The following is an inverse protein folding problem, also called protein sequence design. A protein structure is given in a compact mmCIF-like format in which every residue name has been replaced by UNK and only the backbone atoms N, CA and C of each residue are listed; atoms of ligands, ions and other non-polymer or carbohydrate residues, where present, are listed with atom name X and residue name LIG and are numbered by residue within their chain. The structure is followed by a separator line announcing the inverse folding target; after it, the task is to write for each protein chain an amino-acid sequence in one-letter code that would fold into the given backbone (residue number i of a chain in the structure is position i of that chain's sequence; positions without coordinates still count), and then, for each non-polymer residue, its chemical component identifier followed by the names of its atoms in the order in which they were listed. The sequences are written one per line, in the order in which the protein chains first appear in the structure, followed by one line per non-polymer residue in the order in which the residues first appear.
data_IF_319659770201
#
_entry.id   IF_319659770201
#
_cell.length_a   1.000
_cell.length_b   1.000
_cell.length_c   1.000
_cell.angle_alpha   90.00
_cell.angle_beta   90.00
_cell.angle_gamma   90.00
#
_symmetry.space_group_name_H-M   'P 1'
#
loop_
_entity.id
_entity.type
_entity.pdbx_description
1 polymer ?
#
# COMPACT_ATOMS: atom_id res chain seq x y z
N UNK A 1 -4.38 -27.38 13.14
CA UNK A 1 -5.03 -26.24 13.16
C UNK A 1 -5.48 -25.08 14.07
N UNK A 2 -5.69 -25.41 15.76
CA UNK A 2 -5.92 -24.50 16.38
C UNK A 2 -4.82 -23.63 17.46
N UNK A 3 -3.52 -24.02 16.80
CA UNK A 3 -2.02 -23.64 17.04
C UNK A 3 -1.76 -22.22 15.61
N UNK A 4 -2.16 -22.78 14.68
CA UNK A 4 -1.49 -22.18 13.74
C UNK A 4 -2.79 -20.93 13.33
N UNK A 5 -3.90 -20.86 13.91
CA UNK A 5 -4.67 -19.86 14.11
C UNK A 5 -4.44 -18.74 14.92
N UNK A 6 -4.41 -19.28 16.10
CA UNK A 6 -4.00 -18.35 17.39
C UNK A 6 -2.54 -17.55 17.03
N UNK A 7 -1.49 -18.28 16.27
CA UNK A 7 -0.12 -17.68 15.81
C UNK A 7 -0.73 -16.44 14.97
N UNK A 8 -1.55 -17.10 13.52
CA UNK A 8 -2.49 -15.77 13.10
C UNK A 8 -2.94 -14.71 13.82
N UNK A 9 -3.65 -15.50 14.75
CA UNK A 9 -4.48 -13.54 15.43
C UNK A 9 -3.64 -12.84 16.09
N UNK A 10 -2.43 -13.40 16.70
CA UNK A 10 -1.75 -12.80 17.57
C UNK A 10 -0.85 -12.00 16.53
N UNK A 11 0.05 -12.73 15.60
CA UNK A 11 0.10 -11.86 14.25
C UNK A 11 -0.55 -10.54 13.81
N UNK A 12 -2.27 -10.89 13.40
CA UNK A 12 -2.88 -9.45 12.92
C UNK A 12 -3.31 -8.70 14.11
N UNK A 13 -2.93 -8.93 15.47
CA UNK A 13 -3.35 -8.23 16.39
C UNK A 13 -1.89 -7.39 16.86
N UNK A 14 -0.88 -7.62 16.40
CA UNK A 14 0.85 -7.05 16.31
C UNK A 14 0.60 -6.18 15.26
N UNK A 15 0.19 -6.63 13.87
CA UNK A 15 -0.20 -5.33 13.12
C UNK A 15 -1.10 -3.72 13.30
N UNK A 16 -2.27 -4.27 13.99
CA UNK A 16 -3.04 -3.41 14.71
C UNK A 16 -2.44 -2.94 15.22
N UNK A 17 -1.53 -3.08 16.27
CA UNK A 17 -0.83 -2.54 17.62
C UNK A 17 0.26 -1.81 16.87
N UNK A 18 0.93 -2.17 15.42
CA UNK A 18 2.19 -1.40 15.36
C UNK A 18 1.53 0.19 14.50
N UNK A 19 0.32 -0.15 13.56
CA UNK A 19 -0.52 0.94 12.85
C UNK A 19 -1.32 1.67 14.06
N UNK A 20 -1.55 1.01 15.06
CA UNK A 20 -2.31 2.38 15.84
C UNK A 20 -1.24 3.32 16.77
N UNK A 21 -0.08 2.67 17.13
CA UNK A 21 1.27 3.67 17.50
C UNK A 21 1.86 4.63 16.46
N UNK A 22 1.86 3.98 15.19
CA UNK A 22 2.48 4.87 14.02
C UNK A 22 1.25 6.54 14.04
N UNK A 23 -0.01 5.90 14.58
CA UNK A 23 -1.12 6.99 14.20
C UNK A 23 -0.91 7.97 15.52
N UNK A 24 -0.58 7.45 16.32
CA UNK A 24 -0.28 8.60 17.60
C UNK A 24 1.54 9.16 17.35
N UNK A 25 2.07 8.66 16.52
CA UNK A 25 3.61 9.33 16.31
C UNK A 25 4.54 8.55 16.99
N UNK A 26 4.43 7.39 17.70
CA UNK A 26 4.91 6.22 18.06
C UNK A 26 5.65 5.52 17.12
N UNK A 27 6.87 5.97 16.75
CA UNK A 27 7.41 5.01 15.54
C UNK A 27 7.71 4.31 15.63
N UNK A 28 8.88 4.63 16.95
CA UNK A 28 10.07 3.50 17.61
C UNK A 28 9.27 2.25 17.86
N UNK A 29 8.44 2.57 18.81
CA UNK A 29 7.44 1.30 19.15
C UNK A 29 6.60 0.65 18.07
N UNK A 30 6.59 1.40 17.01
CA UNK A 30 5.60 0.83 15.97
C UNK A 30 6.64 -0.52 15.00
N UNK A 31 7.51 0.17 14.88
CA UNK A 31 8.90 -0.88 14.04
C UNK A 31 9.37 -1.37 15.17
N UNK A 32 9.37 -1.63 16.05
CA UNK A 32 9.86 -2.83 17.02
C UNK A 32 9.01 -3.72 17.30
N UNK A 33 7.70 -3.76 17.14
CA UNK A 33 6.81 -5.03 16.64
C UNK A 33 6.91 -5.34 15.56
N UNK A 34 7.17 -4.27 14.12
CA UNK A 34 7.22 -4.96 12.96
C UNK A 34 8.52 -5.55 12.54
N UNK A 35 9.70 -5.47 13.33
CA UNK A 35 10.90 -6.30 13.50
C UNK A 35 10.90 -7.30 13.84
N UNK A 36 10.20 -7.36 15.18
CA UNK A 36 10.09 -8.60 16.09
C UNK A 36 8.70 -9.64 14.85
N UNK A 37 8.38 -9.18 14.02
CA UNK A 37 7.93 -9.73 13.16
C UNK A 37 8.12 -10.55 12.35
N UNK A 38 8.99 -9.47 11.15
CA UNK A 38 10.09 -10.10 10.16
C UNK A 38 11.36 -10.73 10.79
N UNK A 39 11.28 -10.41 12.06
CA UNK A 39 12.45 -11.17 12.67
C UNK A 39 12.15 -13.40 12.56
N UNK A 40 11.05 -12.96 13.06
CA UNK A 40 10.04 -14.73 12.57
C UNK A 40 9.72 -14.89 11.49
N UNK A 41 9.36 -14.15 10.77
CA UNK A 41 9.45 -14.66 8.83
C UNK A 41 9.36 -12.97 8.19
N UNK A 42 10.36 -13.49 7.40
CA UNK A 42 11.55 -12.14 6.91
C UNK A 42 10.47 -11.49 5.72
N UNK A 43 9.55 -12.98 5.45
CA UNK A 43 8.62 -12.73 3.72
C UNK A 43 7.41 -12.54 4.37
N UNK A 44 6.92 -12.07 5.57
CA UNK A 44 5.80 -11.58 6.05
C UNK A 44 4.97 -10.30 5.45
N UNK A 45 4.35 -10.29 4.15
CA UNK A 45 3.92 -9.20 3.22
C UNK A 45 3.39 -7.98 4.46
N UNK A 46 2.47 -8.55 4.68
CA UNK A 46 1.62 -7.46 5.66
C UNK A 46 2.73 -6.55 6.71
N UNK A 47 3.81 -7.42 7.60
CA UNK A 47 4.58 -6.68 8.10
C UNK A 47 5.73 -5.84 7.40
N UNK A 48 5.85 -6.17 6.30
CA UNK A 48 6.91 -5.29 5.36
C UNK A 48 6.34 -3.79 4.56
N UNK A 49 4.76 -4.45 4.27
CA UNK A 49 3.77 -3.42 3.42
C UNK A 49 3.54 -2.36 4.86
N UNK A 50 3.21 -2.85 6.11
CA UNK A 50 2.64 -2.04 6.97
C UNK A 50 4.31 -1.13 7.57
N UNK A 51 5.44 -1.79 7.37
CA UNK A 51 6.91 -1.20 7.69
C UNK A 51 6.84 0.14 6.99
N UNK A 52 6.89 -0.24 5.37
CA UNK A 52 7.08 0.56 4.56
C UNK A 52 6.35 1.77 4.68
N UNK A 53 5.12 1.53 4.94
CA UNK A 53 4.17 2.74 4.90
C UNK A 53 4.31 3.15 6.15
N UNK A 54 4.54 3.19 7.51
CA UNK A 54 4.92 3.28 8.58
C UNK A 54 6.57 4.49 8.10
N UNK A 55 7.21 3.81 7.59
CA UNK A 55 8.58 5.04 7.40
C UNK A 55 7.95 5.71 6.59
N UNK A 56 7.51 6.03 5.33
CA UNK A 56 6.96 7.18 4.97
C UNK A 56 6.22 8.02 4.89
N UNK A 57 5.43 7.51 6.45
CA UNK A 57 4.42 8.47 7.12
C UNK A 57 5.00 9.40 8.03
N UNK A 58 6.08 8.40 8.64
CA UNK A 58 7.40 9.25 9.84
C UNK A 58 8.12 10.26 8.70
N UNK A 59 8.70 9.98 7.45
CA UNK A 59 9.13 10.37 6.29
C UNK A 59 8.51 12.04 6.35
N UNK A 60 7.33 11.63 5.87
CA UNK A 60 6.63 12.94 5.69
C UNK A 60 6.03 13.71 6.90
N UNK A 61 5.63 13.15 8.42
CA UNK A 61 5.53 13.73 9.18
C UNK A 61 6.71 14.96 9.84
N UNK A 62 7.55 13.65 9.38
CA UNK A 62 8.85 14.63 10.16
C UNK A 62 9.60 15.65 9.15
N UNK A 63 9.22 15.70 7.53
CA UNK A 63 10.09 16.41 6.57
C UNK A 63 10.43 17.68 7.12
N UNK A 64 9.53 18.50 7.85
CA UNK A 64 10.04 19.93 8.33
C UNK A 64 10.84 20.32 9.40
N UNK A 65 11.01 18.86 10.70
CA UNK A 65 11.60 19.15 11.70
C UNK A 65 12.92 18.00 11.43
N UNK A 66 13.39 17.22 10.38
CA UNK A 66 14.55 16.71 9.92
C UNK A 66 15.36 17.47 8.93
N UNK A 67 16.70 17.10 8.63
CA UNK A 67 17.88 17.13 7.20
C UNK A 67 16.42 16.57 6.13
N UNK A 68 16.67 16.85 4.93
CA UNK A 68 16.62 16.38 3.59
C UNK A 68 17.03 14.89 3.21
N UNK A 69 18.34 14.54 3.64
CA UNK A 69 19.03 13.82 3.79
C UNK A 69 18.61 12.64 5.16
N UNK A 70 17.91 13.09 5.86
CA UNK A 70 17.34 12.31 7.09
C UNK A 70 15.91 11.51 6.26
N UNK A 71 15.54 12.33 5.93
CA UNK A 71 14.08 12.11 5.07
C UNK A 71 14.04 10.95 4.43
N UNK A 72 15.01 11.50 3.24
CA UNK A 72 15.24 10.44 2.44
C UNK A 72 15.82 8.97 2.72
N UNK A 73 16.53 9.17 3.75
CA UNK A 73 16.97 7.84 4.51
C UNK A 73 15.83 6.34 4.64
N UNK A 74 14.59 7.25 5.14
CA UNK A 74 13.06 6.76 5.47
C UNK A 74 12.25 6.22 4.36
N UNK A 75 12.33 7.33 3.13
CA UNK A 75 11.87 6.67 1.89
C UNK A 75 12.72 5.85 1.14
N UNK A 76 14.07 5.67 1.26
CA UNK A 76 14.83 4.57 1.01
C UNK A 76 14.67 3.14 1.71
N UNK A 77 14.39 3.38 3.11
CA UNK A 77 14.12 2.13 3.95
C UNK A 77 12.43 1.47 3.32
N UNK A 78 11.59 2.58 3.22
CA UNK A 78 10.17 1.77 2.86
C UNK A 78 10.44 1.37 1.68
N UNK A 79 11.56 1.72 0.38
CA UNK A 79 11.38 1.27 -0.73
C UNK A 79 11.94 -0.14 -0.94
N UNK A 80 12.68 -0.27 0.11
CA UNK A 80 13.38 -1.94 0.10
C UNK A 80 12.31 -2.79 0.57
N UNK A 81 11.31 -2.34 1.50
CA UNK A 81 10.61 -2.59 1.92
C UNK A 81 9.55 -3.39 0.79
N UNK A 82 9.14 -1.96 0.21
CA UNK A 82 7.86 -2.70 -1.17
C UNK A 82 8.83 -3.19 -2.23
N UNK A 83 9.94 -3.28 -2.24
CA UNK A 83 10.58 -4.13 -3.33
C UNK A 83 10.98 -5.65 -3.06
N UNK A 84 11.35 -5.69 -1.32
CA UNK A 84 11.38 -7.25 -1.22
C UNK A 84 9.65 -8.01 -1.14
N UNK A 85 8.71 -6.92 -1.11
CA UNK A 85 7.64 -7.93 -1.80
C UNK A 85 7.15 -8.05 -2.79
N UNK A 86 7.77 -6.86 -3.94
CA UNK A 86 7.77 -7.26 -5.45
C UNK A 86 8.63 -8.37 -5.78
N UNK A 87 9.72 -9.03 -4.63
CA UNK A 87 10.25 -10.09 -5.34
C UNK A 87 9.61 -11.19 -4.80
N UNK A 88 8.55 -11.19 -3.50
CA UNK A 88 7.86 -12.33 -3.45
C UNK A 88 6.79 -12.48 -4.34
N UNK A 89 6.03 -11.19 -4.29
CA UNK A 89 4.84 -11.49 -4.94
C UNK A 89 4.38 -10.23 -5.98
N UNK A 90 5.38 -10.62 -7.17
CA UNK A 90 5.03 -9.14 -7.77
C UNK A 90 3.36 -8.49 -8.57
N UNK A 91 2.42 -9.37 -8.50
CA UNK A 91 1.12 -9.16 -8.90
C UNK A 91 0.31 -8.59 -7.22
N UNK A 92 0.79 -8.50 -6.00
CA UNK A 92 0.26 -7.72 -5.11
C UNK A 92 -0.03 -6.52 -5.38
N UNK A 93 -1.13 -6.26 -5.35
CA UNK A 93 -2.33 -4.87 -6.01
C UNK A 93 -2.10 -3.67 -4.66
N UNK A 94 -2.21 -4.35 -3.69
CA UNK A 94 -1.60 -3.40 -2.95
C UNK A 94 -0.09 -2.39 -2.47
N UNK A 95 0.51 -3.86 -2.48
CA UNK A 95 2.08 -3.14 -2.99
C UNK A 95 1.99 -2.36 -4.03
N UNK A 96 1.33 -2.92 -5.07
CA UNK A 96 1.27 -1.97 -6.46
C UNK A 96 1.29 -0.81 -6.38
N UNK A 97 -0.05 -0.43 -5.44
CA UNK A 97 -0.66 0.44 -4.91
C UNK A 97 0.03 1.68 -4.44
N UNK A 98 0.97 0.58 -3.11
CA UNK A 98 2.06 1.49 -2.27
C UNK A 98 3.20 2.18 -2.68
N UNK A 99 3.65 1.27 -3.72
CA UNK A 99 4.69 1.86 -4.95
C UNK A 99 4.62 3.20 -6.11
N UNK A 100 3.42 3.16 -6.24
CA UNK A 100 2.81 4.14 -7.32
C UNK A 100 2.75 5.51 -5.95
N UNK A 101 2.45 5.12 -4.58
CA UNK A 101 1.73 6.50 -3.81
C UNK A 101 3.45 6.59 -3.04
N UNK A 102 4.78 5.76 -3.10
CA UNK A 102 5.87 5.99 -3.04
C UNK A 102 6.47 7.47 -4.30
N UNK A 103 6.26 6.74 -5.29
CA UNK A 103 6.56 7.56 -6.12
C UNK A 103 6.05 9.03 -6.72
N UNK A 104 4.80 8.88 -6.30
CA UNK A 104 3.89 10.11 -6.68
C UNK A 104 4.59 11.02 -5.32
N UNK A 105 4.69 10.63 -4.37
CA UNK A 105 5.30 11.62 -3.03
C UNK A 105 6.72 12.34 -3.45
N UNK A 106 7.88 11.11 -4.28
CA UNK A 106 9.01 11.74 -4.78
C UNK A 106 8.65 12.62 -5.84
N UNK A 107 7.67 12.68 -6.59
CA UNK A 107 7.16 13.86 -7.63
C UNK A 107 7.89 13.30 -8.81
N UNK A 108 8.13 11.61 -9.18
CA UNK A 108 8.25 10.92 -9.65
C UNK A 108 7.40 10.21 -10.45
N UNK A 109 6.42 10.83 -11.06
CA UNK A 109 5.09 10.68 -11.59
C UNK A 109 4.78 9.77 -13.21
N UNK A 110 6.24 10.13 -13.89
CA UNK A 110 6.55 8.88 -15.18
C UNK A 110 6.61 7.56 -14.32
N UNK A 111 7.17 7.68 -12.96
CA UNK A 111 7.83 6.32 -12.28
C UNK A 111 6.42 5.35 -11.64
N UNK A 112 5.55 6.69 -11.24
CA UNK A 112 4.41 5.91 -10.40
C UNK A 112 3.27 5.64 -11.31
N UNK A 113 2.84 6.40 -12.37
CA UNK A 113 1.60 5.96 -13.21
C UNK A 113 1.46 4.18 -13.69
N UNK A 114 2.71 3.54 -14.07
CA UNK A 114 2.58 2.31 -14.55
C UNK A 114 2.10 1.06 -13.28
N UNK A 115 2.27 1.67 -12.03
CA UNK A 115 2.19 1.03 -10.77
C UNK A 115 0.61 0.91 -10.43
N UNK A 116 0.06 2.06 -10.34
CA UNK A 116 -1.82 2.02 -9.96
C UNK A 116 -2.21 1.70 -11.86
N UNK A 117 -1.78 2.00 -12.66
CA UNK A 117 -2.20 1.41 -13.86
C UNK A 117 -2.58 0.07 -13.83
N UNK A 118 -1.05 -1.05 -13.61
CA UNK A 118 -0.92 -2.73 -12.94
C UNK A 118 -1.83 -2.85 -12.32
N UNK A 119 -2.00 -2.30 -11.19
CA UNK A 119 -2.75 -3.16 -10.16
C UNK A 119 -4.41 -2.65 -10.65
N UNK A 120 -4.58 -1.59 -11.23
CA UNK A 120 -6.27 -1.36 -12.03
C UNK A 120 -6.21 -2.69 -13.10
N UNK A 121 -5.43 -2.71 -13.85
CA UNK A 121 -5.53 -4.14 -14.99
C UNK A 121 -5.75 -5.61 -14.34
N UNK A 122 -5.31 -5.95 -12.92
CA UNK A 122 -5.32 -7.14 -12.76
C UNK A 122 -6.23 -6.50 -11.89
N UNK A 123 -7.12 -5.96 -11.24
CA UNK A 123 -8.55 -5.86 -10.49
C UNK A 123 -10.12 -6.01 -11.64
N UNK A 124 -9.41 -4.97 -12.62
CA UNK A 124 -10.30 -5.76 -13.67
C UNK A 124 -10.13 -7.17 -14.45
N UNK A 125 -9.31 -7.95 -14.09
CA UNK A 125 -8.99 -9.40 -14.23
C UNK A 125 -9.81 -10.33 -13.07
N UNK A 126 -10.18 -9.57 -12.07
CA UNK A 126 -11.03 -10.09 -10.32
C UNK A 126 -9.94 -10.84 -10.10
N UNK A 127 -8.67 -10.16 -9.99
CA UNK A 127 -7.52 -10.28 -8.93
C UNK A 127 -7.65 -9.20 -8.37
N UNK A 128 -7.51 -9.54 -6.61
CA UNK A 128 -7.44 -8.92 -5.37
C UNK A 128 -6.56 -9.09 -4.22
N UNK A 129 -5.73 -8.44 -3.74
CA UNK A 129 -5.15 -9.46 -2.62
C UNK A 129 -6.05 -9.63 -1.24
N UNK A 130 -7.00 -8.40 -0.92
CA UNK A 130 -7.78 -8.51 0.68
C UNK A 130 -9.33 -8.25 0.03
N UNK A 131 -9.30 -7.37 -0.29
CA UNK A 131 -10.57 -6.81 -0.97
C UNK A 131 -10.65 -6.10 -1.94
N UNK A 132 -11.44 -6.68 -3.07
CA UNK A 132 -11.34 -6.57 -4.42
C UNK A 132 -12.31 -4.74 -4.67
N UNK A 133 -13.44 -4.41 -3.71
CA UNK A 133 -13.74 -2.46 -3.59
C UNK A 133 -13.11 -2.04 -3.24
N UNK A 134 -11.80 -2.55 -1.73
CA UNK A 134 -11.22 -1.00 -1.48
C UNK A 134 -9.80 -1.34 -2.29
N UNK A 135 -9.58 -2.02 -2.72
CA UNK A 135 -8.11 -1.68 -3.76
C UNK A 135 -8.56 -0.96 -4.97
N UNK A 136 -9.65 -1.20 -5.71
CA UNK A 136 -10.15 -0.95 -7.05
C UNK A 136 -10.38 0.84 -5.91
N UNK A 137 -10.68 0.96 -4.64
CA UNK A 137 -10.95 2.52 -4.28
C UNK A 137 -9.56 3.33 -4.21
N UNK A 138 -8.76 2.25 -3.33
CA UNK A 138 -7.42 3.07 -3.27
C UNK A 138 -6.75 3.00 -4.65
N UNK A 139 -6.64 2.41 -5.93
CA UNK A 139 -5.81 2.63 -6.94
C UNK A 139 -5.97 3.03 -7.39
N UNK A 140 -7.79 3.52 -7.96
CA UNK A 140 -8.25 4.59 -8.74
C UNK A 140 -8.52 5.76 -8.39
N UNK A 141 -8.45 6.03 -6.61
CA UNK A 141 -7.92 7.28 -6.21
C UNK A 141 -6.77 7.62 -6.37
N UNK A 142 -5.96 7.06 -5.93
CA UNK A 142 -4.34 7.22 -6.37
C UNK A 142 -4.03 7.60 -7.75
N UNK A 143 -4.47 6.50 -8.90
CA UNK A 143 -4.23 7.41 -10.48
C UNK A 143 -4.76 8.63 -10.30
N UNK A 144 -5.73 8.81 -9.79
CA UNK A 144 -6.29 10.37 -10.23
C UNK A 144 -6.12 11.60 -9.36
N UNK A 145 -5.15 11.44 -8.25
CA UNK A 145 -4.81 12.27 -7.59
C UNK A 145 -3.39 12.48 -8.44
N UNK A 146 -2.66 11.48 -8.52
CA UNK A 146 -1.32 12.03 -9.42
C UNK A 146 -1.84 12.26 -10.97
N UNK A 147 -2.53 12.34 -11.52
CA UNK A 147 -3.28 12.62 -12.97
C UNK A 147 -3.21 14.75 -12.79
N UNK A 148 -3.99 14.54 -11.62
CA UNK A 148 -4.11 15.81 -10.92
C UNK A 148 -2.80 16.66 -10.78
N UNK A 149 -1.87 16.47 -10.07
CA UNK A 149 -0.65 16.88 -9.79
C UNK A 149 0.08 17.02 -10.60
N UNK A 150 -0.22 15.76 -11.91
CA UNK A 150 0.32 16.08 -13.18
C UNK A 150 -0.22 17.00 -14.20
N UNK A 151 -1.44 18.02 -14.05
CA UNK A 151 -2.08 19.00 -14.75
C UNK A 151 -3.50 18.40 -15.15
N UNK A 152 -3.45 16.94 -15.26
CA UNK A 152 -4.43 16.26 -16.64
C UNK A 152 -5.41 16.08 -15.63
N UNK A 153 -6.21 16.55 -15.35
CA UNK A 153 -7.72 16.91 -14.79
C UNK A 153 -9.13 16.16 -15.84
N UNK A 154 -8.91 16.45 -16.76
CA UNK A 154 -9.92 15.71 -17.89
C UNK A 154 -9.80 14.18 -17.57
N UNK A 155 -8.28 13.70 -17.39
CA UNK A 155 -7.63 12.59 -17.39
C UNK A 155 -8.30 11.95 -15.92
N UNK A 156 -7.75 12.81 -15.03
CA UNK A 156 -8.25 12.30 -13.57
C UNK A 156 -9.99 12.41 -13.15
N UNK A 157 -10.35 12.89 -13.69
CA UNK A 157 -12.50 13.33 -13.76
C UNK A 157 -12.34 11.60 -14.56
N UNK A 158 -12.05 11.18 -15.52
CA UNK A 158 -12.04 10.24 -16.36
C UNK A 158 -11.80 8.65 -15.43
N UNK A 159 -10.51 9.13 -14.99
CA UNK A 159 -10.26 7.87 -13.91
C UNK A 159 -11.24 7.62 -12.71
N UNK A 160 -11.80 8.65 -12.35
CA UNK A 160 -12.24 8.24 -11.21
C UNK A 160 -14.04 7.71 -12.01
N UNK A 161 -14.59 8.48 -12.30
CA UNK A 161 -15.84 7.67 -13.24
C UNK A 161 -15.45 6.39 -13.78
N UNK A 162 -14.71 5.78 -14.10
CA UNK A 162 -13.81 4.73 -14.22
C UNK A 162 -14.07 3.46 -13.39
N UNK A 163 -13.71 4.03 -12.42
CA UNK A 163 -14.04 3.32 -11.41
C UNK A 163 -15.25 3.23 -10.55
N UNK A 164 -15.83 3.94 -10.80
CA UNK A 164 -17.45 4.48 -10.28
C UNK A 164 -17.93 3.51 -10.88
N UNK A 165 -17.75 2.82 -12.20
CA UNK A 165 -18.52 2.14 -13.17
C UNK A 165 -18.19 0.69 -13.08
N UNK A 166 -17.16 0.59 -12.49
CA UNK A 166 -16.80 -0.45 -12.28
C UNK A 166 -17.21 -1.17 -10.38
N UNK A 167 -16.81 -0.44 -9.77
CA UNK A 167 -17.22 -1.06 -8.38
C UNK A 167 -19.08 -1.25 -8.22
N UNK A 168 -19.60 -0.48 -9.30
CA UNK A 168 -21.55 -1.02 -8.85
C UNK A 168 -21.83 -2.16 -9.26
N UNK A 169 -20.69 -2.76 -10.54
CA UNK A 169 -20.97 -3.99 -11.39
C UNK A 169 -20.61 -5.15 -10.42
N UNK A 170 -19.78 -5.06 -9.44
CA UNK A 170 -19.44 -6.21 -8.87
C UNK A 170 -19.73 -6.69 -7.65
N UNK A 171 -21.15 -5.70 -7.21
CA UNK A 171 -22.08 -6.70 -5.88
C UNK A 171 -22.78 -7.60 -6.85
N UNK A 172 -23.20 -7.64 -8.32
CA UNK A 172 -24.19 -8.54 -8.47
C UNK A 172 -23.50 -9.66 -9.62
N UNK A 173 -22.11 -9.49 -9.20
CA UNK A 173 -21.43 -10.97 -10.14
C UNK A 173 -20.67 -11.69 -8.77
N UNK A 174 -20.86 -11.92 -7.43
CA UNK A 174 -20.34 -12.61 -6.82
C UNK A 174 -20.76 -14.00 -6.68
N UNK A 175 -21.99 -14.35 -7.33
CA UNK A 175 -22.42 -15.79 -7.56
C UNK A 175 -21.25 -16.31 -7.87
N UNK A 176 -20.46 -17.16 -6.65
CA UNK A 176 -19.98 -17.95 -6.59
C UNK A 176 -20.20 -19.22 -8.12
N UNK A 177 -19.69 -19.08 -9.64
CA UNK A 177 -19.45 -20.43 -9.94
C UNK A 177 -18.49 -21.53 -9.74
N UNK A 178 -18.85 -22.46 -9.26
CA UNK A 178 -17.64 -23.84 -8.94
C UNK A 178 -16.69 -23.39 -7.37
#
# INVERSE_FOLDING_TARGET
MKKNELDKKNRLKKLEEAKELALIAEYDSAFEILDYLLKSDENDLDALRSKGNKLEMKALRMQNDISDEEVQVFFDEALKCYEKISKIDPDNILNLIDLGDHWSNKENFDIALPFYEKAIELLKKGEFTISHKDECEEAFFGKSELLREMGKEKEADQCKKEGVEFFPTSILLGGREE
#
